data_IF_332922845812
#
_entry.id   IF_332922845812
#
_cell.length_a   1.000
_cell.length_b   1.000
_cell.length_c   1.000
_cell.angle_alpha   90.00
_cell.angle_beta   90.00
_cell.angle_gamma   90.00
#
_symmetry.space_group_name_H-M   'P 1'
#
loop_
_entity.id
_entity.type
_entity.pdbx_description
1 polymer ?
#
# COMPACT_ATOMS: atom_id res chain seq x y z
N UNK A 1 4.45 -1.17 0.95
CA UNK A 1 3.52 -0.50 1.82
C UNK A 1 2.32 -0.68 1.61
N UNK A 2 1.26 -0.35 3.06
CA UNK A 2 0.31 -1.42 2.60
C UNK A 2 -0.42 -0.49 3.18
N UNK A 3 -1.83 0.23 2.87
CA UNK A 3 -3.01 1.25 3.98
C UNK A 3 -3.46 0.21 4.68
N UNK A 4 -3.89 -1.21 4.37
CA UNK A 4 -4.88 -2.42 5.31
C UNK A 4 -3.33 -3.16 5.68
N UNK A 5 -3.34 -3.25 6.56
CA UNK A 5 -2.33 -4.31 7.32
C UNK A 5 -3.38 -5.13 8.52
N UNK A 6 -2.44 -5.61 9.18
CA UNK A 6 -2.37 -5.98 10.65
C UNK A 6 -2.68 -5.40 11.38
N UNK A 7 -3.93 -5.60 12.81
CA UNK A 7 -4.57 -6.95 12.83
C UNK A 7 -6.16 -7.47 11.66
N UNK A 8 -5.94 -6.38 10.86
CA UNK A 8 -7.04 -6.37 10.04
C UNK A 8 -6.71 -7.53 9.17
N UNK A 9 -7.51 -8.63 9.06
CA UNK A 9 -7.37 -9.42 7.87
C UNK A 9 -7.88 -9.09 6.87
N UNK A 10 -7.50 -8.84 5.33
CA UNK A 10 -8.41 -9.00 4.39
C UNK A 10 -7.58 -9.54 3.06
N UNK A 11 -8.26 -9.40 1.95
CA UNK A 11 -7.49 -9.89 0.53
C UNK A 11 -6.51 -9.07 0.58
N UNK A 12 -5.92 -7.89 0.69
CA UNK A 12 -5.12 -7.26 1.02
C UNK A 12 -3.93 -7.31 1.59
N UNK A 13 -4.35 -7.56 3.11
CA UNK A 13 -3.39 -7.97 4.27
C UNK A 13 -2.87 -9.59 3.76
N UNK A 14 -4.07 -10.41 3.49
CA UNK A 14 -2.99 -11.64 2.83
C UNK A 14 -2.40 -11.45 1.87
N UNK A 15 -3.18 -11.14 0.53
CA UNK A 15 -1.65 -10.76 -0.36
C UNK A 15 -0.46 -10.27 0.15
N UNK A 16 -0.24 -9.21 0.48
CA UNK A 16 1.08 -8.90 1.59
C UNK A 16 2.23 -9.84 2.23
N UNK A 17 1.30 -10.57 3.55
CA UNK A 17 1.82 -11.42 3.95
C UNK A 17 2.52 -12.76 2.80
N UNK A 18 1.47 -13.19 2.02
CA UNK A 18 2.22 -14.53 1.14
C UNK A 18 3.44 -13.24 0.24
N UNK A 19 3.29 -12.09 -0.19
CA UNK A 19 4.83 -11.70 -0.62
C UNK A 19 5.86 -11.78 -0.35
N UNK A 20 5.87 -11.30 1.56
CA UNK A 20 6.82 -11.24 2.66
C UNK A 20 6.77 -12.80 2.52
N UNK A 21 6.24 -13.64 2.55
CA UNK A 21 6.90 -15.78 2.52
C UNK A 21 7.88 -15.57 1.17
N UNK A 22 7.21 -15.16 0.20
CA UNK A 22 8.10 -15.11 -0.67
C UNK A 22 9.37 -14.77 -0.68
N UNK A 23 9.79 -13.98 -0.79
CA UNK A 23 10.74 -12.84 -0.74
C UNK A 23 11.72 -13.54 0.16
N UNK A 24 11.21 -13.43 1.14
CA UNK A 24 11.93 -14.01 2.89
C UNK A 24 12.66 -15.77 2.33
N UNK A 25 12.09 -15.92 1.40
CA UNK A 25 12.85 -17.68 0.36
C UNK A 25 13.67 -17.44 -0.03
N UNK A 26 13.32 -16.60 -1.06
CA UNK A 26 13.98 -16.19 -1.92
C UNK A 26 15.09 -15.74 -1.54
N UNK A 27 15.65 -15.10 -0.18
CA UNK A 27 16.59 -14.77 0.32
C UNK A 27 16.69 -12.90 0.36
N UNK A 28 15.52 -12.57 0.75
CA UNK A 28 15.41 -10.86 0.05
C UNK A 28 14.90 -10.68 1.81
N UNK A 29 15.68 -9.25 2.20
CA UNK A 29 15.49 -8.27 3.11
C UNK A 29 14.07 -7.36 2.74
N UNK A 30 13.04 -7.45 3.50
CA UNK A 30 11.77 -6.69 3.53
C UNK A 30 11.38 -6.28 4.79
N UNK A 31 10.98 -4.32 4.35
CA UNK A 31 10.28 -3.27 5.12
C UNK A 31 9.22 -3.51 5.04
N UNK A 32 8.37 -4.07 5.92
CA UNK A 32 6.42 -3.05 5.73
C UNK A 32 6.61 -1.66 6.66
N UNK A 33 5.98 -0.97 5.90
CA UNK A 33 5.49 0.45 5.85
C UNK A 33 4.04 0.45 6.02
N UNK A 34 3.38 0.51 7.10
CA UNK A 34 1.59 0.54 7.26
C UNK A 34 1.13 0.83 8.54
N UNK A 35 -0.35 1.22 8.23
CA UNK A 35 -0.53 2.43 9.75
C UNK A 35 -0.91 1.46 10.97
N UNK A 36 -0.53 2.33 11.99
CA UNK A 36 -0.73 1.09 13.10
C UNK A 36 -2.35 1.95 13.47
N UNK A 37 -3.13 0.12 14.07
CA UNK A 37 -3.93 0.25 14.75
C UNK A 37 -4.71 0.39 16.20
N UNK A 38 -3.53 0.15 16.92
CA UNK A 38 -3.79 0.05 18.19
C UNK A 38 -2.34 0.02 18.77
N UNK A 39 -1.76 -0.88 19.55
CA UNK A 39 -0.55 -1.35 20.17
C UNK A 39 0.35 -2.00 19.00
N UNK A 40 1.65 -1.73 18.71
CA UNK A 40 2.31 -2.31 18.00
C UNK A 40 2.23 -3.55 18.46
N UNK A 41 2.89 -4.05 19.14
CA UNK A 41 3.33 -5.45 20.08
C UNK A 41 1.65 -6.57 19.77
N UNK A 42 0.71 -5.36 19.99
CA UNK A 42 -0.71 -6.43 19.88
C UNK A 42 -1.22 -6.51 18.32
N UNK A 43 -1.11 -5.36 17.88
CA UNK A 43 -1.55 -5.27 16.55
C UNK A 43 -1.03 -6.67 15.37
N UNK A 44 0.50 -6.75 15.80
CA UNK A 44 1.40 -7.78 14.98
C UNK A 44 1.67 -8.98 15.97
N UNK A 45 0.86 -9.56 16.90
CA UNK A 45 1.14 -10.51 17.81
C UNK A 45 0.76 -11.66 17.32
N UNK A 46 1.57 -12.97 16.95
CA UNK A 46 1.59 -13.89 16.73
C UNK A 46 1.38 -14.12 15.09
N UNK A 47 1.95 -12.90 14.22
CA UNK A 47 1.87 -13.03 12.88
C UNK A 47 2.93 -13.10 12.18
N UNK A 48 3.02 -14.11 11.46
CA UNK A 48 4.09 -14.69 10.17
C UNK A 48 4.60 -13.75 9.57
N UNK A 49 4.95 -12.56 10.19
CA UNK A 49 5.57 -11.45 9.37
C UNK A 49 7.39 -12.31 8.27
N UNK A 50 7.90 -13.41 8.47
CA UNK A 50 8.81 -14.04 7.94
C UNK A 50 9.96 -12.77 7.85
N UNK A 51 10.45 -12.86 9.08
CA UNK A 51 11.29 -11.83 9.42
C UNK A 51 11.33 -10.61 9.13
N UNK A 52 10.54 -10.05 8.25
CA UNK A 52 10.32 -8.63 7.98
C UNK A 52 10.35 -7.65 8.88
N UNK A 53 11.16 -6.69 8.59
CA UNK A 53 11.22 -5.25 9.36
C UNK A 53 9.48 -4.72 9.63
N UNK A 54 9.37 -4.14 10.62
CA UNK A 54 8.21 -3.25 10.60
C UNK A 54 8.07 -1.75 11.08
N UNK A 55 7.78 -1.14 10.04
CA UNK A 55 7.60 0.69 11.07
C UNK A 55 5.73 0.88 10.48
N UNK A 56 4.88 1.20 11.29
CA UNK A 56 3.94 1.34 12.05
C UNK A 56 3.78 2.74 12.06
N UNK A 57 2.92 3.53 11.40
CA UNK A 57 2.93 5.01 11.23
C UNK A 57 1.17 5.41 12.16
N UNK A 58 1.58 6.34 12.24
CA UNK A 58 0.15 6.98 13.32
C UNK A 58 -0.52 7.33 12.51
N UNK A 59 -2.07 6.90 12.54
CA UNK A 59 -3.35 6.70 11.71
C UNK A 59 -4.92 7.02 11.99
N UNK A 60 -5.25 7.24 11.53
CA UNK A 60 -7.02 7.86 11.99
C UNK A 60 -7.51 6.51 11.27
N UNK A 61 -8.68 5.90 11.49
CA UNK A 61 -9.87 4.99 11.30
C UNK A 61 -10.80 5.72 9.96
N UNK A 62 -11.05 5.71 8.81
CA UNK A 62 -12.17 6.18 7.96
C UNK A 62 -13.32 6.07 9.14
N UNK A 63 -14.39 7.53 8.71
CA UNK A 63 -15.41 6.93 10.10
C UNK A 63 -16.23 5.97 9.18
N UNK A 64 -16.67 6.14 7.91
CA UNK A 64 -16.96 5.23 6.94
C UNK A 64 -17.14 3.58 6.55
N UNK A 65 -15.75 3.96 6.81
CA UNK A 65 -14.66 2.20 6.84
C UNK A 65 -13.80 2.12 7.44
N UNK A 66 -13.86 1.95 8.84
CA UNK A 66 -12.82 1.85 10.18
C UNK A 66 -11.67 0.70 9.80
N UNK A 67 -11.53 -0.25 8.96
CA UNK A 67 -10.75 -0.97 8.55
C UNK A 67 -9.59 -0.43 7.41
N UNK A 68 -10.24 0.69 7.14
CA UNK A 68 -9.33 1.62 5.96
C UNK A 68 -8.23 2.70 7.11
N UNK A 69 -7.38 2.89 6.75
CA UNK A 69 -6.72 3.48 8.48
C UNK A 69 -6.31 4.65 7.64
N UNK A 70 -6.45 6.16 7.55
CA UNK A 70 -5.84 7.15 6.76
C UNK A 70 -4.19 7.11 7.65
N UNK A 71 -3.00 7.25 6.82
CA UNK A 71 -1.88 7.74 7.77
C UNK A 71 -1.56 9.07 7.43
N UNK A 72 -1.21 9.49 8.40
CA UNK A 72 -0.58 11.43 8.18
C UNK A 72 0.78 11.07 8.30
N UNK A 73 1.47 10.85 7.33
CA UNK A 73 3.11 10.67 7.18
C UNK A 73 3.56 11.45 5.98
N UNK A 74 3.97 12.47 6.29
CA UNK A 74 5.15 13.22 5.37
C UNK A 74 5.70 12.36 4.36
N UNK A 75 5.82 12.53 2.98
CA UNK A 75 6.98 12.28 2.07
C UNK A 75 8.53 12.13 2.63
N UNK A 76 8.83 13.25 3.09
CA UNK A 76 10.17 13.30 3.86
C UNK A 76 10.23 12.08 4.96
N UNK A 77 9.37 12.34 6.05
CA UNK A 77 9.35 11.37 6.82
C UNK A 77 9.38 10.18 6.31
N UNK A 78 8.62 9.10 5.13
CA UNK A 78 8.98 8.06 4.68
C UNK A 78 10.71 8.01 4.14
N UNK A 79 10.92 9.07 2.90
CA UNK A 79 11.59 8.93 2.51
C UNK A 79 12.99 9.01 3.83
N UNK A 80 12.99 9.27 4.79
CA UNK A 80 14.20 9.05 6.30
C UNK A 80 13.96 7.46 6.25
N UNK A 81 13.13 6.68 6.40
CA UNK A 81 12.76 5.66 7.02
C UNK A 81 13.42 4.80 6.12
N UNK A 82 12.88 4.90 4.48
CA UNK A 82 13.31 4.39 3.65
C UNK A 82 14.83 4.51 3.40
N UNK A 83 15.43 5.53 3.47
CA UNK A 83 16.78 6.11 3.51
C UNK A 83 17.99 4.68 4.46
N UNK A 84 16.92 4.96 5.54
CA UNK A 84 17.87 3.66 6.35
C UNK A 84 17.83 2.47 5.83
N UNK A 85 16.72 1.72 5.50
CA UNK A 85 16.53 0.45 4.94
C UNK A 85 17.52 0.20 3.75
N UNK A 86 17.17 1.62 3.12
CA UNK A 86 18.12 2.01 1.88
C UNK A 86 16.98 0.78 0.62
N UNK A 87 15.88 0.35 0.34
CA UNK A 87 15.57 -0.38 -0.17
C UNK A 87 15.60 -0.53 -2.30
N UNK A 88 15.66 -1.40 -2.69
CA UNK A 88 16.13 -1.39 -3.87
C UNK A 88 14.85 -1.67 -5.04
N UNK A 89 14.06 -1.82 -4.36
CA UNK A 89 12.49 -1.41 -5.16
C UNK A 89 11.48 -1.15 -4.06
N UNK A 90 9.92 -0.64 -4.16
CA UNK A 90 8.94 -0.22 -3.30
C UNK A 90 8.20 -0.98 -3.96
N UNK A 91 7.79 -1.45 -3.44
CA UNK A 91 5.88 -2.54 -3.06
C UNK A 91 4.53 -1.48 -2.40
N UNK A 92 4.12 -0.73 -3.42
CA UNK A 92 2.75 -0.29 -2.79
C UNK A 92 1.43 -1.29 -3.16
N UNK A 93 1.18 -2.32 -2.42
CA UNK A 93 -0.06 -2.50 -2.25
C UNK A 93 -1.52 -2.27 -2.17
N UNK A 94 -1.21 -0.85 -1.73
CA UNK A 94 -2.99 -0.01 -1.68
C UNK A 94 -2.37 1.50 -2.82
N UNK A 95 -3.26 2.25 -2.94
CA UNK A 95 -3.34 3.06 -4.07
C UNK A 95 -3.51 4.49 -3.27
N UNK A 96 -3.75 4.71 -1.91
CA UNK A 96 -4.09 5.92 -1.25
C UNK A 96 -2.91 6.69 -0.59
N UNK A 97 -3.56 7.38 0.28
CA UNK A 97 -2.65 8.25 0.88
C UNK A 97 -1.41 7.86 1.03
N UNK A 98 -1.00 7.01 1.51
CA UNK A 98 0.35 6.13 2.18
C UNK A 98 1.21 6.03 0.54
N UNK A 99 0.04 5.26 -0.24
CA UNK A 99 0.96 5.09 -1.76
C UNK A 99 1.47 5.89 -2.43
N UNK A 100 0.44 7.21 -2.51
CA UNK A 100 0.75 8.29 -2.80
C UNK A 100 1.99 8.73 -2.24
N UNK A 101 2.14 9.02 -0.98
CA UNK A 101 3.55 9.52 -0.35
C UNK A 101 4.10 8.80 -0.49
N UNK A 102 4.31 7.15 -0.64
CA UNK A 102 5.22 6.28 -0.91
C UNK A 102 6.04 6.80 -2.33
N UNK A 103 5.12 7.26 -3.59
CA UNK A 103 5.74 7.56 -4.87
C UNK A 103 6.71 8.19 -4.72
N UNK A 104 6.45 9.94 -4.01
CA UNK A 104 6.60 11.05 -3.62
C UNK A 104 8.24 10.36 -3.14
N UNK A 105 8.35 9.89 -1.82
CA UNK A 105 9.17 8.85 -1.44
C UNK A 105 10.31 8.39 -2.32
N UNK A 106 10.25 7.72 -3.26
CA UNK A 106 10.63 6.89 -4.12
C UNK A 106 11.31 7.72 -5.21
N UNK A 107 10.78 8.79 -5.44
CA UNK A 107 11.10 9.74 -6.13
C UNK A 107 12.38 10.48 -5.86
N UNK A 108 12.19 10.89 -4.85
CA UNK A 108 13.23 11.70 -3.78
C UNK A 108 14.36 10.87 -4.03
N UNK A 109 14.51 9.66 -3.45
CA UNK A 109 15.90 8.39 -3.25
C UNK A 109 15.74 7.90 -4.51
N UNK A 110 15.18 8.00 -6.05
CA UNK A 110 15.19 7.55 -6.85
C UNK A 110 15.03 5.93 -7.01
N UNK A 111 14.31 5.18 -6.14
CA UNK A 111 13.77 3.84 -6.15
C UNK A 111 12.79 3.76 -6.89
N UNK A 112 13.22 2.59 -7.65
CA UNK A 112 11.43 1.95 -8.47
C UNK A 112 10.15 1.73 -7.87
N UNK A 113 9.54 1.67 -8.48
CA UNK A 113 7.96 1.48 -7.73
C UNK A 113 7.31 0.27 -8.60
N UNK A 114 6.89 -0.52 -7.88
CA UNK A 114 5.87 -1.78 -7.92
C UNK A 114 4.87 -1.20 -7.84
N UNK A 115 3.70 -0.54 -8.40
CA UNK A 115 2.46 -1.04 -7.41
C UNK A 115 1.23 -2.17 -7.95
N UNK A 116 0.48 -2.53 -7.43
CA UNK A 116 -0.61 -3.01 -7.53
C UNK A 116 -1.90 -2.74 -7.63
N UNK A 117 -2.87 -2.82 -8.68
CA UNK A 117 -4.18 -2.63 -8.95
C UNK A 117 -4.60 -4.22 -8.58
N UNK A 118 -4.89 -4.43 -7.31
CA UNK A 118 -5.94 -5.15 -6.72
C UNK A 118 -6.89 -5.05 -6.04
N UNK A 119 -7.73 -3.81 -6.21
CA UNK A 119 -8.92 -3.34 -5.62
C UNK A 119 -9.34 -2.31 -6.52
N UNK A 120 -10.50 -3.02 -7.06
CA UNK A 120 -11.49 -1.80 -7.68
C UNK A 120 -11.99 -0.77 -7.06
N UNK A 121 -11.11 0.17 -6.46
CA UNK A 121 -11.56 1.62 -6.03
C UNK A 121 -12.71 2.74 -6.15
N UNK A 122 -13.05 2.03 -7.63
CA UNK A 122 -13.81 2.57 -8.48
C UNK A 122 -15.21 2.50 -8.00
N UNK A 123 -15.41 1.22 -8.29
CA UNK A 123 -16.62 0.03 -7.68
C UNK A 123 -17.19 0.32 -6.66
N UNK A 124 -16.28 0.54 -5.55
CA UNK A 124 -15.78 0.67 -4.46
C UNK A 124 -16.54 1.83 -4.06
N UNK A 125 -16.41 3.01 -4.28
CA UNK A 125 -16.39 4.39 -4.46
C UNK A 125 -17.76 4.62 -4.73
N UNK A 126 -18.65 3.77 -5.44
CA UNK A 126 -20.05 3.71 -6.52
C UNK A 126 -20.59 2.87 -5.39
N UNK A 127 -20.54 1.84 -5.32
CA UNK A 127 -21.34 1.09 -3.79
C UNK A 127 -21.47 1.55 -3.11
N UNK A 128 -20.55 2.70 -2.42
CA UNK A 128 -20.73 3.37 -0.89
C UNK A 128 -21.38 4.93 -1.30
N UNK A 129 -21.95 5.08 -1.95
CA UNK A 129 -23.01 6.10 -2.53
C UNK A 129 -22.08 7.41 -2.70
N UNK A 130 -20.82 7.56 -3.24
CA UNK A 130 -19.86 8.54 -3.15
C UNK A 130 -19.52 8.49 -4.55
N UNK A 131 -20.47 8.82 -6.09
CA UNK A 131 -20.49 8.78 -7.22
C UNK A 131 -19.44 9.70 -8.03
N UNK A 132 -20.24 10.88 -6.88
CA UNK A 132 -19.18 12.51 -7.46
C UNK A 132 -17.30 12.44 -7.13
N UNK A 133 -17.14 11.64 -5.67
CA UNK A 133 -15.72 11.04 -5.47
C UNK A 133 -15.26 10.67 -6.95
N UNK A 134 -15.87 9.36 -7.82
CA UNK A 134 -15.61 8.39 -8.38
C UNK A 134 -14.26 8.99 -9.48
N UNK A 135 -14.40 10.26 -9.93
CA UNK A 135 -13.50 10.54 -11.28
C UNK A 135 -12.03 11.15 -10.80
N UNK A 136 -12.18 11.79 -9.13
CA UNK A 136 -11.46 12.13 -8.39
C UNK A 136 -10.14 11.02 -7.97
N UNK A 137 -11.07 9.72 -7.34
CA UNK A 137 -10.20 8.89 -7.27
C UNK A 137 -9.63 8.35 -8.41
N UNK A 138 -10.43 7.57 -10.12
CA UNK A 138 -9.55 7.40 -10.80
C UNK A 138 -8.74 8.23 -11.17
N UNK A 139 -8.68 9.69 -11.43
CA UNK A 139 -7.28 10.28 -11.79
C UNK A 139 -6.49 10.07 -10.38
N UNK A 140 -6.64 9.96 -9.50
CA UNK A 140 -5.46 9.87 -8.29
C UNK A 140 -4.88 8.45 -8.59
N UNK A 141 -5.89 7.39 -8.72
CA UNK A 141 -5.42 6.35 -9.24
C UNK A 141 -4.33 5.95 -10.59
N UNK A 142 -5.01 6.85 -11.67
CA UNK A 142 -4.67 6.59 -12.67
C UNK A 142 -2.72 7.45 -12.86
N UNK A 143 -2.82 8.43 -11.89
CA UNK A 143 -1.87 9.48 -11.68
C UNK A 143 -0.56 8.50 -10.87
N UNK A 144 -1.41 7.51 -9.57
CA UNK A 144 -0.30 6.71 -9.30
C UNK A 144 0.19 5.77 -10.07
N UNK A 145 -0.49 5.16 -10.76
CA UNK A 145 -0.14 3.81 -11.37
C UNK A 145 1.57 4.43 -12.77
N UNK A 146 0.53 5.68 -13.45
CA UNK A 146 1.73 6.25 -14.37
C UNK A 146 2.85 6.79 -13.46
N UNK A 147 3.23 7.50 -12.04
CA UNK A 147 3.97 7.62 -11.52
C UNK A 147 4.73 6.27 -11.05
N UNK A 148 4.21 4.94 -11.15
CA UNK A 148 5.08 3.86 -10.77
C UNK A 148 6.24 3.47 -12.00
N UNK A 149 6.75 2.42 -11.68
CA UNK A 149 7.45 1.87 -12.37
C UNK A 149 6.99 1.05 -13.24
N UNK A 150 6.29 0.59 -12.73
CA UNK A 150 5.65 -1.32 -13.32
C UNK A 150 3.97 -1.37 -12.01
N UNK A 151 3.15 -1.74 -13.06
CA UNK A 151 1.88 -1.88 -12.35
C UNK A 151 1.14 -3.51 -12.44
N UNK A 152 1.22 -3.92 -11.18
CA UNK A 152 0.73 -5.31 -11.69
C UNK A 152 -0.63 -5.43 -11.14
N UNK A 153 -1.55 -6.51 -12.40
CA UNK A 153 -2.81 -6.91 -12.11
C UNK A 153 -2.94 -8.07 -11.71
N UNK A 154 -4.00 -8.69 -10.97
CA UNK A 154 -4.16 -9.97 -10.52
C UNK A 154 -5.12 -11.11 -11.71
N UNK A 155 -5.28 -10.30 -12.61
CA UNK A 155 -5.74 -10.90 -14.18
C UNK A 155 -5.39 -10.25 -15.42
N UNK A 156 -5.53 -11.11 -16.17
CA UNK A 156 -5.62 -10.63 -17.64
C UNK A 156 -6.92 -9.66 -17.51
N UNK A 157 -7.95 -10.01 -17.40
CA UNK A 157 -9.19 -9.17 -17.55
C UNK A 157 -9.07 -7.68 -17.24
N UNK A 158 -8.27 -7.47 -15.41
CA UNK A 158 -7.55 -6.26 -15.28
C UNK A 158 -6.69 -5.92 -15.63
N UNK A 159 -6.41 -6.08 -16.76
CA UNK A 159 -5.47 -5.23 -17.69
C UNK A 159 -6.22 -4.12 -18.63
N UNK A 160 -7.19 -4.27 -18.85
CA UNK A 160 -7.61 -3.62 -19.81
C UNK A 160 -8.50 -2.21 -18.98
N UNK A 161 -8.63 -2.59 -17.45
CA UNK A 161 -9.31 -1.55 -16.48
C UNK A 161 -7.97 -0.57 -16.27
N UNK A 162 -6.66 -1.17 -16.22
CA UNK A 162 -5.53 -0.57 -15.46
C UNK A 162 -4.84 0.15 -16.47
N UNK A 163 -4.72 0.07 -18.03
CA UNK A 163 -4.82 0.53 -19.06
C UNK A 163 -5.56 1.94 -19.48
N UNK A 164 -7.06 1.76 -19.37
CA UNK A 164 -7.41 2.58 -19.01
C UNK A 164 -7.72 4.22 -18.30
N UNK A 165 -6.73 3.73 -17.37
CA UNK A 165 -6.41 4.37 -16.19
C UNK A 165 -5.22 5.78 -17.03
#
# INVERSE_FOLDING_TARGET
>A
MAESFLPHMNGVTGSVLQILRHLANEGHETLVIAPKAGDVETDLRGADLSGARTTMLRSVPLPSYPQVRVVFARAAKLAAHLGEFRPDVIHLASPFVLGWQGTAAADALKVPVVAVYQTDVVAYAQKYGLPAATSIVQSHLARLHRRSTLTLVPSSASIADAASM
#
